data_IF_164476567611
#
_entry.id   IF_164476567611
#
_cell.length_a   1.000
_cell.length_b   1.000
_cell.length_c   1.000
_cell.angle_alpha   90.00
_cell.angle_beta   90.00
_cell.angle_gamma   90.00
#
_symmetry.space_group_name_H-M   'P 1'
#
loop_
_entity.id
_entity.type
_entity.pdbx_description
1 polymer ?
#
# COMPACT_ATOMS: atom_id res chain seq x y z
N UNK A 1 4.09 -83.53 25.09
CA UNK A 1 3.85 -82.30 25.74
C UNK A 1 4.83 -81.45 25.26
N UNK A 2 4.32 -80.36 24.48
CA UNK A 2 5.17 -79.65 23.83
C UNK A 2 4.87 -77.96 24.52
N UNK A 3 5.71 -77.94 25.33
CA UNK A 3 5.80 -76.21 25.79
C UNK A 3 6.33 -75.55 24.58
N UNK A 4 4.69 -74.39 24.26
CA UNK A 4 4.81 -73.80 23.22
C UNK A 4 5.71 -72.14 24.21
N UNK A 5 6.68 -71.95 24.23
CA UNK A 5 7.57 -70.68 24.77
C UNK A 5 6.72 -69.89 23.60
N UNK A 6 6.05 -68.38 24.50
CA UNK A 6 5.67 -67.09 23.54
C UNK A 6 6.60 -66.78 24.07
N UNK A 7 6.85 -65.81 22.92
CA UNK A 7 8.06 -65.09 22.38
C UNK A 7 7.23 -63.73 22.79
N UNK A 8 7.35 -62.97 24.00
CA UNK A 8 6.92 -61.61 24.33
C UNK A 8 7.90 -60.65 23.63
N UNK A 9 6.81 -60.30 22.13
CA UNK A 9 7.47 -59.27 21.36
C UNK A 9 7.37 -57.72 22.25
N UNK A 10 8.28 -57.49 22.52
CA UNK A 10 8.73 -56.21 23.48
C UNK A 10 8.95 -54.85 22.32
N UNK A 11 7.73 -54.04 21.90
CA UNK A 11 7.17 -52.93 21.48
C UNK A 11 8.30 -52.19 21.97
N UNK A 12 9.76 -51.67 21.42
CA UNK A 12 10.05 -50.59 21.67
C UNK A 12 8.91 -49.48 22.28
N UNK A 13 8.60 -48.84 23.28
CA UNK A 13 8.10 -47.23 23.67
C UNK A 13 9.07 -46.13 22.74
N UNK A 14 8.47 -46.02 21.31
CA UNK A 14 8.96 -44.87 20.75
C UNK A 14 8.24 -43.82 21.98
N UNK A 15 8.75 -43.08 22.55
CA UNK A 15 8.81 -42.08 23.42
C UNK A 15 9.12 -40.74 22.69
N UNK A 16 8.25 -40.97 21.83
CA UNK A 16 7.85 -39.33 21.24
C UNK A 16 7.61 -38.44 21.91
N UNK A 17 8.78 -37.99 22.43
CA UNK A 17 9.17 -36.40 23.07
C UNK A 17 8.34 -35.20 21.92
N UNK A 18 7.38 -35.50 21.52
CA UNK A 18 6.54 -33.95 21.06
C UNK A 18 7.97 -32.37 21.75
N UNK A 19 9.09 -32.58 21.26
CA UNK A 19 9.76 -31.62 21.14
C UNK A 19 8.87 -30.51 20.70
N UNK A 20 8.15 -29.50 21.28
CA UNK A 20 7.44 -28.53 20.88
C UNK A 20 8.64 -27.74 20.67
N UNK A 21 8.70 -27.59 19.66
CA UNK A 21 9.85 -26.63 19.34
C UNK A 21 9.43 -25.58 19.55
N UNK A 22 9.83 -24.86 20.52
CA UNK A 22 9.75 -23.01 20.93
C UNK A 22 9.30 -22.44 19.51
N UNK A 23 8.07 -22.25 19.20
CA UNK A 23 7.66 -21.25 18.72
C UNK A 23 8.44 -20.37 18.85
N UNK A 24 9.79 -20.41 18.04
CA UNK A 24 10.30 -18.94 18.09
C UNK A 24 9.94 -17.62 18.42
N UNK A 25 10.05 -16.62 19.04
CA UNK A 25 9.52 -15.64 19.24
C UNK A 25 9.72 -14.83 17.68
N UNK A 26 8.44 -15.64 16.59
CA UNK A 26 8.39 -14.89 15.55
C UNK A 26 7.47 -13.40 16.08
N UNK A 27 8.24 -12.48 16.21
CA UNK A 27 7.68 -10.99 16.46
C UNK A 27 6.59 -11.16 15.42
N UNK A 28 5.63 -11.84 15.57
CA UNK A 28 3.85 -11.16 14.75
C UNK A 28 4.44 -10.12 15.11
N UNK A 29 4.48 -9.04 13.79
CA UNK A 29 4.11 -8.12 13.10
C UNK A 29 2.53 -7.75 13.28
N UNK A 30 2.03 -8.43 14.31
CA UNK A 30 0.63 -8.21 14.68
C UNK A 30 0.62 -7.73 16.17
N UNK A 31 1.55 -6.85 16.40
CA UNK A 31 1.84 -6.29 17.56
C UNK A 31 0.79 -5.01 17.03
N UNK A 32 -0.74 -4.88 17.03
CA UNK A 32 -1.99 -4.20 17.07
C UNK A 32 -1.44 -3.08 17.43
N UNK A 33 -1.11 -3.06 18.69
CA UNK A 33 -1.07 -1.77 19.61
C UNK A 33 0.06 -0.85 18.72
N UNK A 34 1.08 -1.21 18.20
CA UNK A 34 1.93 -0.14 17.35
C UNK A 34 1.62 0.62 15.79
N UNK A 35 0.15 0.02 15.93
CA UNK A 35 -0.49 0.23 14.71
C UNK A 35 -1.42 1.61 14.90
N UNK A 36 -2.48 1.21 15.97
CA UNK A 36 -2.98 2.15 16.94
C UNK A 36 -2.74 3.54 16.48
N UNK A 37 -1.36 3.94 16.90
CA UNK A 37 -1.35 5.46 16.42
C UNK A 37 -0.38 5.57 15.29
N UNK A 38 -0.08 4.91 14.54
CA UNK A 38 0.01 5.40 12.99
C UNK A 38 -1.02 6.11 12.56
N UNK A 39 -0.50 7.07 12.59
CA UNK A 39 -1.80 8.74 11.70
C UNK A 39 -0.76 8.86 10.37
N UNK A 40 -0.84 8.45 8.93
CA UNK A 40 -0.37 8.79 8.43
C UNK A 40 -0.57 10.19 7.58
N UNK A 41 0.82 10.66 7.57
CA UNK A 41 0.84 11.85 6.78
C UNK A 41 -0.22 12.36 6.05
N UNK A 42 -1.05 13.88 6.02
CA UNK A 42 -1.90 14.08 5.70
C UNK A 42 -1.42 15.24 4.63
N UNK A 43 -1.34 15.28 3.47
CA UNK A 43 -0.62 16.21 2.75
C UNK A 43 -1.73 17.19 2.07
N UNK A 44 -1.45 18.31 2.14
CA UNK A 44 -2.83 19.77 1.58
C UNK A 44 -1.57 20.37 0.77
N UNK A 45 -1.84 20.47 -0.81
CA UNK A 45 -1.10 20.92 -1.44
C UNK A 45 -2.58 22.38 -2.05
N UNK A 46 -2.18 23.28 -1.57
CA UNK A 46 -3.06 24.20 -2.54
C UNK A 46 -2.52 25.51 -2.65
N UNK A 47 -2.90 26.36 -3.49
CA UNK A 47 -2.19 27.99 -3.66
C UNK A 47 -3.49 28.85 -3.59
N UNK A 48 -3.51 29.72 -2.41
CA UNK A 48 -4.68 30.38 -2.37
C UNK A 48 -4.83 31.23 -3.44
N UNK A 49 -3.62 31.96 -4.52
CA UNK A 49 -3.87 32.71 -5.29
C UNK A 49 -3.70 32.33 -6.97
N UNK A 50 -4.34 30.84 -6.87
CA UNK A 50 -4.30 30.23 -8.56
C UNK A 50 -4.00 28.98 -8.50
N UNK A 51 -3.27 28.63 -9.36
CA UNK A 51 -3.42 26.95 -9.70
C UNK A 51 -1.51 26.94 -9.33
N UNK A 52 -1.64 25.43 -9.11
CA UNK A 52 -0.27 24.83 -9.14
C UNK A 52 0.40 24.47 -9.79
N UNK A 53 0.17 24.80 -11.40
CA UNK A 53 0.65 24.56 -12.76
C UNK A 53 0.40 25.77 -14.01
N UNK A 54 1.39 25.73 -14.50
CA UNK A 54 0.96 26.46 -15.44
C UNK A 54 -0.10 25.85 -16.79
N UNK A 55 -0.99 26.36 -17.63
CA UNK A 55 -1.45 25.66 -18.60
C UNK A 55 -1.16 24.49 -19.34
N UNK A 56 -1.39 23.18 -19.49
CA UNK A 56 -0.53 22.37 -20.66
C UNK A 56 -1.54 21.95 -21.42
N UNK A 57 -1.38 21.38 -22.64
CA UNK A 57 -2.11 20.31 -23.92
C UNK A 57 -2.33 19.06 -23.17
N UNK A 58 -1.28 18.51 -22.56
CA UNK A 58 -1.36 17.38 -22.23
C UNK A 58 -2.67 16.29 -21.48
N UNK A 59 -2.77 14.97 -21.37
CA UNK A 59 -3.81 14.61 -20.68
C UNK A 59 -3.93 14.96 -19.16
N UNK A 60 -4.96 14.95 -18.61
CA UNK A 60 -5.00 15.01 -16.91
C UNK A 60 -4.26 14.38 -16.36
N UNK A 61 -4.22 13.43 -16.44
CA UNK A 61 -3.70 12.39 -15.94
C UNK A 61 -2.47 12.86 -16.20
N UNK A 62 -1.51 13.06 -17.24
CA UNK A 62 -0.01 13.35 -17.49
C UNK A 62 0.01 14.27 -16.34
N UNK A 63 -0.56 15.61 -16.61
CA UNK A 63 -0.48 16.69 -15.76
C UNK A 63 -0.21 16.57 -14.28
N UNK A 64 -0.84 15.51 -13.92
CA UNK A 64 -1.01 15.15 -12.59
C UNK A 64 -0.07 14.47 -12.15
N UNK A 65 0.25 13.64 -12.72
CA UNK A 65 1.86 12.43 -12.59
C UNK A 65 3.01 13.23 -12.36
N UNK A 66 3.01 14.05 -13.56
CA UNK A 66 4.11 14.82 -13.84
C UNK A 66 4.51 15.46 -13.08
N UNK A 67 3.46 16.38 -11.71
CA UNK A 67 3.25 17.50 -11.32
C UNK A 67 3.61 16.73 -9.78
N UNK A 68 3.00 15.53 -9.41
CA UNK A 68 3.07 14.69 -8.23
C UNK A 68 4.54 14.01 -8.17
N UNK A 69 5.27 13.97 -9.51
CA UNK A 69 6.25 13.04 -9.50
C UNK A 69 7.23 14.20 -9.53
N UNK A 70 7.24 15.21 -10.34
CA UNK A 70 8.27 16.56 -9.50
C UNK A 70 8.31 16.99 -7.93
N UNK A 71 7.30 16.36 -7.36
CA UNK A 71 6.95 17.01 -5.66
C UNK A 71 7.62 15.41 -4.98
N UNK A 72 7.72 14.55 -5.28
CA UNK A 72 7.76 13.29 -4.60
C UNK A 72 8.31 13.30 -4.16
N UNK A 73 9.34 13.67 -3.65
CA UNK A 73 10.48 14.14 -2.09
C UNK A 73 9.75 14.52 -0.90
N UNK A 74 8.76 15.52 -1.17
CA UNK A 74 7.86 16.29 -0.25
C UNK A 74 7.05 15.24 0.25
N UNK A 75 6.34 14.28 -0.48
CA UNK A 75 5.67 13.16 -0.03
C UNK A 75 6.13 11.78 0.66
N UNK A 76 7.36 12.29 0.62
CA UNK A 76 8.52 10.75 0.80
C UNK A 76 8.48 9.93 -0.13
N UNK A 77 8.20 10.34 -1.62
CA UNK A 77 7.74 8.93 -2.32
C UNK A 77 9.27 9.16 -2.92
N UNK A 78 9.68 7.95 -4.16
CA UNK A 78 10.53 8.46 -5.21
C UNK A 78 9.69 8.52 -6.27
N UNK A 79 10.27 9.00 -7.21
CA UNK A 79 9.28 9.42 -8.41
C UNK A 79 8.65 8.24 -9.29
N UNK A 80 9.68 6.58 -8.89
CA UNK A 80 8.98 5.78 -9.64
C UNK A 80 8.07 5.37 -9.21
N UNK A 81 7.39 5.77 -7.61
CA UNK A 81 6.44 5.40 -6.73
C UNK A 81 5.41 6.07 -7.21
N UNK A 82 5.46 6.95 -7.75
CA UNK A 82 4.62 7.77 -8.48
C UNK A 82 3.90 7.03 -9.59
N UNK A 83 4.68 6.58 -10.53
CA UNK A 83 4.71 6.07 -11.25
C UNK A 83 3.79 4.75 -11.52
N UNK A 84 4.41 4.35 -10.24
CA UNK A 84 3.82 3.09 -10.33
C UNK A 84 2.23 2.99 -9.96
N UNK A 85 1.97 3.93 -9.04
CA UNK A 85 0.61 4.15 -8.35
C UNK A 85 -0.32 3.74 -9.40
N UNK A 86 -1.49 3.39 -8.88
CA UNK A 86 -2.85 2.99 -9.71
C UNK A 86 -3.38 3.75 -9.87
N UNK A 87 -4.43 4.36 -10.68
CA UNK A 87 -5.28 5.03 -10.75
C UNK A 87 -6.93 4.03 -10.17
N UNK A 88 -7.31 4.79 -9.09
CA UNK A 88 -8.36 3.84 -8.93
C UNK A 88 -9.65 4.02 -9.36
N UNK A 89 -9.80 5.61 -9.86
CA UNK A 89 -11.01 6.69 -10.36
C UNK A 89 -10.40 7.46 -11.26
N UNK A 90 -11.07 8.04 -11.90
CA UNK A 90 -11.15 9.20 -12.73
C UNK A 90 -12.04 9.92 -13.58
N UNK A 91 -12.36 11.15 -13.38
CA UNK A 91 -14.28 11.44 -13.86
C UNK A 91 -14.02 13.07 -14.07
N UNK A 92 -14.43 13.49 -14.94
CA UNK A 92 -14.63 14.75 -15.47
C UNK A 92 -16.13 15.90 -14.95
N UNK A 93 -15.77 16.95 -13.98
CA UNK A 93 -17.23 17.52 -13.32
C UNK A 93 -17.97 17.88 -14.33
N UNK A 94 -19.09 17.99 -14.93
CA UNK A 94 -20.28 18.66 -15.72
C UNK A 94 -20.53 19.53 -15.54
N UNK A 95 -20.41 20.18 -14.22
CA UNK A 95 -20.48 21.51 -14.02
C UNK A 95 -19.24 22.35 -14.16
N UNK A 96 -18.38 21.94 -13.48
CA UNK A 96 -17.18 22.98 -13.80
C UNK A 96 -16.15 22.55 -14.38
N UNK A 97 -16.27 20.76 -15.06
CA UNK A 97 -15.28 20.63 -16.13
C UNK A 97 -13.80 20.11 -15.69
N UNK A 98 -13.55 20.37 -14.02
CA UNK A 98 -12.57 19.65 -13.65
C UNK A 98 -12.66 18.38 -13.50
N UNK A 99 -11.22 17.75 -13.65
CA UNK A 99 -11.14 16.48 -13.17
C UNK A 99 -10.70 15.92 -12.72
N UNK A 100 -11.60 15.28 -12.03
CA UNK A 100 -10.99 14.51 -10.30
C UNK A 100 -10.25 13.06 -10.75
N UNK A 101 -8.87 13.07 -10.12
CA UNK A 101 -7.85 11.71 -10.44
C UNK A 101 -7.75 11.46 -9.26
N UNK A 102 -7.94 9.53 -8.65
CA UNK A 102 -7.64 9.58 -7.96
C UNK A 102 -6.62 8.08 -7.86
N UNK A 103 -5.37 8.42 -7.42
CA UNK A 103 -4.00 7.46 -7.49
C UNK A 103 -3.99 6.64 -5.95
N UNK A 104 -4.01 5.48 -5.93
CA UNK A 104 -3.25 4.44 -5.03
C UNK A 104 -2.00 4.29 -4.90
N UNK A 105 -1.46 4.51 -4.26
CA UNK A 105 0.28 4.25 -4.06
C UNK A 105 0.45 2.72 -4.16
N UNK A 106 1.39 1.76 -4.98
CA UNK A 106 1.00 0.58 -4.76
C UNK A 106 3.27 0.18 -4.40
N UNK A 107 2.97 -0.83 -3.74
CA UNK A 107 4.33 -1.20 -3.19
C UNK A 107 4.67 -2.86 -4.01
N UNK A 108 5.58 -3.14 -4.81
CA UNK A 108 6.08 -4.63 -5.44
C UNK A 108 4.00 -5.27 -5.57
N UNK A 109 3.38 -4.29 -6.18
CA UNK A 109 2.17 -4.45 -7.22
C UNK A 109 1.20 -4.92 -5.59
N UNK A 110 1.25 -4.55 -4.59
CA UNK A 110 0.18 -4.52 -3.48
C UNK A 110 -0.07 -2.73 -3.52
N UNK A 111 -1.35 -3.06 -2.99
CA UNK A 111 -1.76 -1.98 -2.59
C UNK A 111 -1.33 -0.99 -1.05
N UNK A 112 -0.82 -0.04 -1.57
CA UNK A 112 -0.46 0.81 0.45
C UNK A 112 -1.78 1.22 0.92
N UNK A 113 -2.30 0.43 2.22
CA UNK A 113 -3.34 1.38 2.77
C UNK A 113 -3.06 2.65 3.37
N UNK A 114 -4.13 3.34 3.24
CA UNK A 114 -4.31 5.11 3.46
C UNK A 114 -3.29 5.85 2.95
N UNK A 115 -2.56 4.93 1.54
CA UNK A 115 -1.78 5.69 0.59
C UNK A 115 -2.54 6.51 -0.25
N UNK A 116 -3.86 6.59 -0.70
CA UNK A 116 -4.73 7.69 -1.41
C UNK A 116 -3.93 8.86 -1.82
N UNK A 117 -4.32 9.47 -2.90
CA UNK A 117 -4.07 10.74 -3.36
C UNK A 117 -5.10 10.91 -4.37
N UNK A 118 -5.81 12.49 -3.84
CA UNK A 118 -6.58 12.89 -5.18
C UNK A 118 -6.24 14.37 -5.66
N UNK A 119 -6.12 13.97 -6.94
CA UNK A 119 -5.33 15.23 -7.55
C UNK A 119 -6.45 15.77 -8.96
N UNK A 120 -6.44 17.15 -9.01
CA UNK A 120 -7.72 18.02 -9.19
C UNK A 120 -7.40 18.94 -10.74
N UNK A 121 -7.54 18.77 -11.80
CA UNK A 121 -7.21 19.05 -12.80
C UNK A 121 -8.36 19.98 -13.66
N UNK A 122 -8.57 21.20 -13.81
CA UNK A 122 -9.35 22.01 -14.52
C UNK A 122 -9.55 21.74 -15.73
N UNK A 123 -10.24 22.38 -16.42
CA UNK A 123 -10.94 22.72 -17.60
C UNK A 123 -9.83 23.00 -18.44
N UNK A 124 -8.82 24.22 -17.66
CA UNK A 124 -8.38 25.03 -18.63
C UNK A 124 -6.61 24.27 -17.86
N UNK A 125 -6.83 23.24 -18.11
CA UNK A 125 -5.86 21.81 -17.48
C UNK A 125 -5.03 22.45 -17.12
N UNK A 126 -5.18 22.93 -15.67
CA UNK A 126 -4.10 23.85 -14.67
C UNK A 126 -4.23 22.76 -13.33
N UNK A 127 -3.15 22.22 -12.80
CA UNK A 127 -4.01 21.19 -11.42
C UNK A 127 -4.31 22.68 -10.41
N UNK A 128 -5.65 22.30 -9.66
CA UNK A 128 -5.93 23.06 -8.15
C UNK A 128 -5.62 21.76 -7.35
N UNK A 129 -6.21 22.58 -6.41
CA UNK A 129 -6.52 21.95 -4.92
C UNK A 129 -7.31 21.11 -5.09
#
# INVERSE_FOLDING_TARGET
MSKRTRTRFDRPSADRRLSLERLEDRLLLSRSSDLSDYDPPQFHWFNLGGYLTEPSDEAPLDIALDYVSSRADSFGLAPADVLASEVTDQYASPITGTTHIYLRQQLGGLDVINADMNVNVTRAKKLTN
#
